data_IF_385570683515
#
_entry.id   IF_385570683515
#
_cell.length_a   1.000
_cell.length_b   1.000
_cell.length_c   1.000
_cell.angle_alpha   90.00
_cell.angle_beta   90.00
_cell.angle_gamma   90.00
#
_symmetry.space_group_name_H-M   'P 1'
#
loop_
_entity.id
_entity.type
_entity.pdbx_description
1 polymer ?
#
# COMPACT_ATOMS: atom_id res chain seq x y z
N UNK A 1 9.16 -7.18 13.80
CA UNK A 1 7.52 -7.92 12.51
C UNK A 1 7.44 -6.34 12.05
N UNK A 2 6.75 -5.78 12.60
CA UNK A 2 6.05 -4.82 12.30
C UNK A 2 6.95 -3.61 11.52
N UNK A 3 7.79 -2.94 12.56
CA UNK A 3 9.01 -2.31 11.99
C UNK A 3 9.89 -2.84 10.69
N UNK A 4 10.03 -4.30 11.29
CA UNK A 4 10.87 -5.02 9.50
C UNK A 4 10.42 -4.73 8.38
N UNK A 5 8.53 -5.19 8.33
CA UNK A 5 8.03 -5.53 7.19
C UNK A 5 7.83 -3.74 6.58
N UNK A 6 7.60 -2.49 7.61
CA UNK A 6 7.99 -1.54 6.97
C UNK A 6 9.31 -0.86 6.26
N UNK A 7 10.33 -1.37 7.11
CA UNK A 7 11.40 -0.76 6.50
C UNK A 7 11.45 -1.76 5.54
N UNK A 8 11.19 -2.98 5.10
CA UNK A 8 11.64 -3.68 3.71
C UNK A 8 10.39 -3.15 2.76
N UNK A 9 9.23 -2.60 3.46
CA UNK A 9 8.44 -1.79 2.28
C UNK A 9 8.86 -0.26 1.52
N UNK A 10 9.79 0.20 2.98
CA UNK A 10 10.31 1.48 2.41
C UNK A 10 11.12 1.31 1.44
N UNK A 11 12.58 0.17 1.66
CA UNK A 11 13.46 -0.19 0.89
C UNK A 11 13.06 -0.21 -0.71
N UNK A 12 11.63 -1.15 -0.47
CA UNK A 12 11.43 -1.45 -2.15
C UNK A 12 10.84 0.05 -2.31
N UNK A 13 10.02 0.91 -2.12
CA UNK A 13 9.51 2.07 -2.47
C UNK A 13 11.14 2.73 -2.95
N UNK A 14 11.89 2.90 -2.40
CA UNK A 14 13.57 3.74 -2.16
C UNK A 14 14.29 3.02 -3.36
N UNK A 15 13.79 2.15 -3.60
CA UNK A 15 14.12 1.47 -5.20
C UNK A 15 13.70 1.80 -6.40
N UNK A 16 12.62 2.60 -5.98
CA UNK A 16 11.67 2.69 -7.32
C UNK A 16 11.64 4.19 -7.81
N UNK A 17 12.87 4.51 -8.12
CA UNK A 17 13.54 5.97 -8.47
C UNK A 17 12.83 6.59 -9.40
N UNK A 18 12.77 5.89 -10.76
CA UNK A 18 12.34 6.25 -12.04
C UNK A 18 11.30 5.88 -12.70
N UNK A 19 10.28 6.08 -11.62
CA UNK A 19 8.97 5.79 -11.90
C UNK A 19 7.74 7.50 -12.03
N UNK A 20 6.67 6.91 -12.59
CA UNK A 20 5.98 8.31 -12.68
C UNK A 20 4.97 8.17 -11.05
N UNK A 21 5.45 7.57 -10.47
CA UNK A 21 4.16 7.68 -8.92
C UNK A 21 5.33 8.29 -7.59
N UNK A 22 4.67 9.24 -6.97
CA UNK A 22 5.40 9.62 -6.18
C UNK A 22 6.01 8.66 -4.73
N UNK A 23 7.30 9.31 -4.54
CA UNK A 23 8.03 8.61 -3.31
C UNK A 23 7.54 8.95 -1.68
N UNK A 24 7.34 8.21 -1.39
CA UNK A 24 6.83 7.86 0.34
C UNK A 24 7.40 7.66 1.10
N UNK A 25 7.44 8.38 2.04
CA UNK A 25 7.86 8.47 3.26
C UNK A 25 7.26 7.71 4.30
N UNK A 26 7.33 6.43 4.76
CA UNK A 26 6.71 5.95 5.55
C UNK A 26 7.14 5.60 6.97
N UNK A 27 6.14 5.89 7.97
CA UNK A 27 6.22 5.55 9.55
C UNK A 27 5.47 5.38 10.25
N UNK A 28 5.59 4.93 11.39
CA UNK A 28 4.31 4.40 12.51
C UNK A 28 4.16 5.29 13.61
N UNK A 29 2.88 5.74 13.74
CA UNK A 29 2.61 6.59 14.82
C UNK A 29 2.43 5.75 16.10
N UNK A 30 2.57 6.41 17.38
CA UNK A 30 2.59 5.94 18.88
C UNK A 30 3.72 5.50 19.24
N UNK A 31 3.86 5.05 20.59
CA UNK A 31 5.12 5.16 21.67
C UNK A 31 5.38 3.82 21.35
N UNK A 32 4.48 2.81 21.36
CA UNK A 32 5.70 1.30 20.97
C UNK A 32 6.06 1.28 19.48
N UNK A 33 5.53 1.70 18.46
CA UNK A 33 6.25 1.62 17.51
C UNK A 33 7.38 2.13 17.62
N UNK A 34 7.18 3.49 17.79
CA UNK A 34 8.81 4.33 18.74
C UNK A 34 9.52 3.52 19.31
N UNK A 35 9.36 3.03 20.29
CA UNK A 35 10.04 2.04 21.00
C UNK A 35 10.60 0.67 20.25
N UNK A 36 9.86 0.04 19.26
CA UNK A 36 10.22 -0.78 18.42
C UNK A 36 11.00 -0.25 17.46
N UNK A 37 11.03 0.89 16.70
CA UNK A 37 11.92 1.42 15.58
C UNK A 37 13.46 2.00 16.59
N UNK A 38 13.60 1.87 17.81
CA UNK A 38 14.62 2.38 18.73
C UNK A 38 15.32 0.73 19.16
N UNK A 39 14.58 -0.21 18.63
CA UNK A 39 15.22 -1.72 18.88
C UNK A 39 14.67 -2.13 20.03
N UNK A 40 13.78 -2.28 20.60
CA UNK A 40 13.00 -2.06 21.61
C UNK A 40 12.73 -3.44 21.49
N UNK A 41 13.12 -5.25 22.32
CA UNK A 41 12.83 -6.65 22.47
C UNK A 41 11.03 -6.50 22.41
N UNK A 42 11.13 -7.64 21.70
CA UNK A 42 9.50 -7.90 21.94
C UNK A 42 9.24 -8.03 23.13
N UNK A 43 9.73 -8.45 24.43
CA UNK A 43 9.44 -8.86 25.82
C UNK A 43 9.12 -7.39 26.13
N UNK A 44 10.11 -6.87 25.68
CA UNK A 44 9.97 -5.23 26.51
C UNK A 44 9.33 -4.57 26.20
N UNK A 45 8.44 -4.48 24.95
CA UNK A 45 7.13 -4.01 24.12
C UNK A 45 6.09 -4.66 24.85
N UNK A 46 5.84 -5.65 24.73
CA UNK A 46 5.35 -6.41 25.76
C UNK A 46 4.85 -6.30 27.03
N UNK A 47 5.57 -5.86 27.58
CA UNK A 47 5.77 -5.60 28.94
C UNK A 47 5.02 -4.10 29.23
N UNK A 48 5.64 -3.19 28.15
CA UNK A 48 5.32 -1.74 28.33
C UNK A 48 3.81 -1.86 27.50
N UNK A 49 3.38 -2.63 26.74
CA UNK A 49 1.94 -2.74 26.67
C UNK A 49 1.12 -3.09 27.23
N UNK A 50 1.72 -3.79 28.47
CA UNK A 50 0.58 -5.05 29.42
C UNK A 50 0.92 -3.48 30.40
N UNK A 51 1.54 -2.79 30.61
CA UNK A 51 1.68 -1.67 31.88
C UNK A 51 1.24 -0.84 31.21
N UNK A 52 1.22 -0.40 30.13
CA UNK A 52 -0.07 0.48 29.65
C UNK A 52 -1.33 0.13 30.05
N UNK A 53 -2.02 -0.83 29.36
CA UNK A 53 -3.15 -1.36 29.69
C UNK A 53 -3.35 -1.67 31.24
N UNK A 54 -3.03 -1.98 32.20
CA UNK A 54 -2.56 -2.08 33.77
C UNK A 54 -3.09 -0.82 33.80
N UNK A 55 -2.53 0.56 33.47
CA UNK A 55 -2.59 1.95 34.42
C UNK A 55 -4.05 3.01 33.48
N UNK A 56 -4.67 2.22 32.52
CA UNK A 56 -5.56 2.59 31.84
C UNK A 56 -6.85 2.08 32.12
N UNK A 57 -6.83 0.76 33.02
CA UNK A 57 -8.20 0.19 33.06
C UNK A 57 -9.33 1.03 33.07
N UNK A 58 -9.15 1.84 34.45
CA UNK A 58 -10.61 2.62 34.84
C UNK A 58 -10.87 3.72 33.72
N UNK A 59 -9.93 4.21 33.35
CA UNK A 59 -10.46 5.30 31.92
C UNK A 59 -10.81 3.86 30.45
N UNK A 60 -10.37 2.96 30.06
CA UNK A 60 -10.22 1.84 29.40
C UNK A 60 -12.46 0.96 29.18
N UNK A 61 -12.33 1.28 31.35
CA UNK A 61 -13.89 0.65 31.62
C UNK A 61 -14.76 1.84 31.18
N UNK A 62 -14.56 2.76 31.75
CA UNK A 62 -15.26 4.22 31.61
C UNK A 62 -15.90 4.47 29.82
N UNK A 63 -14.05 4.15 28.80
CA UNK A 63 -14.45 4.14 27.68
C UNK A 63 -15.37 2.66 26.61
N UNK A 64 -15.48 2.01 27.65
CA UNK A 64 -15.62 0.87 26.95
C UNK A 64 -14.77 -0.24 25.82
N UNK A 65 -13.25 0.28 25.66
CA UNK A 65 -12.92 -0.48 25.16
C UNK A 65 -11.16 0.56 25.33
N UNK A 66 -10.07 -0.95 24.89
CA UNK A 66 -9.00 -0.21 25.09
C UNK A 66 -8.55 1.35 24.39
N UNK A 67 -8.17 1.52 25.10
CA UNK A 67 -7.37 3.10 24.63
C UNK A 67 -5.97 3.07 24.51
N UNK A 68 -5.43 2.66 24.43
CA UNK A 68 -3.83 2.22 24.63
C UNK A 68 -3.08 0.43 24.08
N UNK A 69 -2.36 0.73 23.13
CA UNK A 69 -2.50 -0.67 22.12
C UNK A 69 -1.92 -0.49 20.75
N UNK A 70 -1.30 -1.95 19.84
CA UNK A 70 -0.69 -1.47 18.58
C UNK A 70 -2.26 -1.43 17.77
N UNK A 71 -3.35 -1.25 18.00
CA UNK A 71 -4.56 -0.90 17.20
C UNK A 71 -4.61 0.45 17.19
N UNK A 72 -4.40 1.02 17.98
CA UNK A 72 -4.28 2.68 17.91
C UNK A 72 -2.94 3.36 16.75
N UNK A 73 -2.30 2.49 16.41
CA UNK A 73 -0.99 3.09 15.96
C UNK A 73 -1.54 3.55 14.02
N UNK A 74 -1.41 4.62 13.32
CA UNK A 74 -1.43 5.11 11.90
C UNK A 74 -0.42 4.83 11.10
N UNK A 75 -0.30 4.36 9.85
CA UNK A 75 0.75 3.83 9.03
C UNK A 75 0.68 5.74 8.75
N UNK A 76 1.96 6.62 8.62
CA UNK A 76 2.02 7.69 8.14
C UNK A 76 2.69 7.92 7.26
N UNK A 77 2.35 8.77 6.26
CA UNK A 77 2.55 8.64 4.93
C UNK A 77 2.93 10.04 4.47
N UNK A 78 4.23 10.02 4.02
CA UNK A 78 4.91 11.82 3.74
C UNK A 78 4.99 12.11 2.30
N UNK A 79 4.49 12.73 1.11
CA UNK A 79 5.18 12.74 0.22
C UNK A 79 6.31 13.33 -0.13
N UNK A 80 7.80 12.41 -0.29
CA UNK A 80 8.92 13.22 -0.39
C UNK A 80 9.34 14.74 -1.26
N UNK A 81 8.64 13.97 -2.84
CA UNK A 81 8.67 15.58 -3.40
C UNK A 81 8.42 16.76 -2.86
N UNK A 82 7.22 16.70 -2.14
CA UNK A 82 6.22 17.74 -1.56
C UNK A 82 6.67 18.12 0.06
N UNK A 83 7.42 17.25 0.25
CA UNK A 83 7.74 17.41 2.15
C UNK A 83 6.31 17.38 2.81
N UNK A 84 5.28 16.84 2.31
CA UNK A 84 3.99 16.98 3.26
C UNK A 84 3.31 15.77 3.11
N UNK A 85 2.63 15.73 4.42
CA UNK A 85 1.47 14.71 4.82
C UNK A 85 0.66 14.25 3.26
N UNK A 86 0.40 13.08 3.43
CA UNK A 86 -0.28 12.55 2.46
C UNK A 86 -1.63 13.09 2.70
N UNK A 87 -2.19 13.11 3.99
CA UNK A 87 -3.70 13.44 4.21
C UNK A 87 -3.74 14.80 3.98
N UNK A 88 -2.83 16.05 4.01
CA UNK A 88 -3.03 16.94 3.13
C UNK A 88 -2.79 17.41 1.72
N UNK A 89 -2.81 16.10 0.87
CA UNK A 89 -2.33 15.68 -0.61
C UNK A 89 -3.04 15.99 -1.21
N UNK A 90 -3.36 16.55 -2.71
CA UNK A 90 -4.49 16.53 -3.51
C UNK A 90 -5.19 15.07 -3.60
N UNK A 91 -6.91 14.74 -4.08
CA UNK A 91 -7.27 12.97 -4.25
C UNK A 91 -5.99 12.81 -5.53
N UNK A 92 -5.40 13.64 -6.03
CA UNK A 92 -4.36 12.67 -7.39
C UNK A 92 -3.60 12.36 -7.18
N UNK A 93 -3.03 13.19 -6.04
CA UNK A 93 -1.14 12.44 -5.04
C UNK A 93 -1.31 11.29 -4.47
N UNK A 94 -2.39 11.09 -3.73
CA UNK A 94 -2.90 10.68 -2.79
C UNK A 94 -2.90 9.42 -2.85
N UNK A 95 -3.48 9.22 -4.53
CA UNK A 95 -4.15 7.58 -5.53
C UNK A 95 -2.52 7.56 -6.41
N UNK A 96 -1.78 8.91 -6.28
CA UNK A 96 -0.19 8.10 -6.94
C UNK A 96 0.37 7.21 -6.02
N UNK A 97 0.35 8.16 -4.65
CA UNK A 97 1.32 7.57 -3.50
C UNK A 97 0.89 5.88 -3.21
N UNK A 98 -0.66 5.94 -2.83
CA UNK A 98 -1.01 4.35 -2.48
C UNK A 98 -1.02 3.52 -3.95
N UNK A 99 -0.86 3.67 -4.81
CA UNK A 99 -0.69 2.85 -5.72
C UNK A 99 1.16 2.40 -5.62
N UNK A 100 1.99 3.56 -5.64
CA UNK A 100 3.29 2.95 -4.95
C UNK A 100 3.34 2.25 -4.33
N UNK A 101 2.62 2.54 -3.22
CA UNK A 101 2.61 1.52 -1.89
C UNK A 101 2.36 -0.05 -2.33
N UNK A 102 0.98 0.34 -2.52
CA UNK A 102 0.68 -1.43 -3.32
C UNK A 102 1.41 -1.87 -4.75
N UNK A 103 2.19 -1.53 -5.36
CA UNK A 103 2.90 -1.61 -6.29
C UNK A 103 4.17 -1.93 -5.54
N UNK A 104 4.94 -1.22 -4.61
CA UNK A 104 5.58 -2.02 -3.97
C UNK A 104 5.72 -2.86 -3.45
N UNK A 105 4.95 -2.95 -2.45
CA UNK A 105 4.13 -4.21 -1.75
C UNK A 105 4.34 -5.10 -2.37
N UNK A 106 3.60 -5.53 -3.39
CA UNK A 106 3.53 -6.51 -4.34
C UNK A 106 5.13 -6.97 -5.27
N UNK A 107 5.58 -5.97 -5.43
CA UNK A 107 7.13 -6.39 -5.65
C UNK A 107 8.03 -7.14 -4.32
N UNK A 108 7.58 -6.72 -3.13
CA UNK A 108 8.10 -7.00 -2.06
C UNK A 108 7.79 -8.49 -2.16
N UNK A 109 6.11 -8.80 -1.97
CA UNK A 109 6.19 -10.14 -1.58
C UNK A 109 6.35 -11.11 -2.44
N UNK A 110 6.92 -10.36 -3.64
CA UNK A 110 7.33 -11.36 -5.31
C UNK A 110 8.77 -12.08 -5.00
N UNK A 111 9.35 -11.13 -4.70
CA UNK A 111 10.81 -11.58 -4.05
C UNK A 111 11.16 -12.05 -2.69
N UNK A 112 9.76 -12.07 -2.05
CA UNK A 112 10.33 -13.76 -0.83
C UNK A 112 9.91 -14.65 -1.09
N UNK A 113 11.41 -15.27 -1.16
CA UNK A 113 11.64 -16.73 -1.71
C UNK A 113 10.43 -17.64 -0.96
N UNK A 114 9.61 -17.57 -0.42
CA UNK A 114 9.03 -18.19 0.63
C UNK A 114 7.53 -18.80 0.46
N UNK A 115 7.20 -17.94 -0.52
CA UNK A 115 5.64 -17.11 -0.37
C UNK A 115 5.49 -17.53 -2.60
N UNK A 116 4.24 -18.05 -2.80
CA UNK A 116 3.63 -17.83 -4.47
C UNK A 116 3.49 -16.34 -4.61
N UNK A 117 3.88 -15.93 -6.04
CA UNK A 117 3.42 -14.62 -6.87
C UNK A 117 2.85 -13.88 -6.12
N UNK A 118 2.14 -12.67 -5.73
CA UNK A 118 0.69 -12.27 -5.52
C UNK A 118 0.00 -12.10 -6.93
N UNK A 119 -1.03 -12.43 -6.40
CA UNK A 119 -1.81 -12.12 -7.63
C UNK A 119 -2.56 -9.89 -7.73
N UNK A 120 -2.22 -9.69 -8.51
CA UNK A 120 -2.91 -8.03 -8.02
C UNK A 120 -4.12 -7.97 -8.91
N UNK A 121 -4.85 -7.47 -7.40
CA UNK A 121 -6.28 -6.93 -8.37
C UNK A 121 -6.83 -5.00 -8.36
N UNK A 122 -6.99 -4.85 -9.05
CA UNK A 122 -6.65 -3.55 -8.79
C UNK A 122 -8.31 -2.94 -9.85
N UNK A 123 -9.27 -2.17 -9.37
CA UNK A 123 -10.70 -2.12 -9.01
C UNK A 123 -10.54 -0.29 -9.65
N UNK A 124 -11.10 -0.46 -10.79
CA UNK A 124 -11.46 1.33 -11.20
C UNK A 124 -10.26 2.07 -10.83
N UNK A 125 -9.17 1.40 -11.02
CA UNK A 125 -7.54 2.33 -11.17
C UNK A 125 -7.47 3.05 -12.33
N UNK A 126 -7.79 2.92 -13.16
CA UNK A 126 -7.21 3.27 -14.81
C UNK A 126 -8.20 4.65 -14.90
N UNK A 127 -9.93 4.88 -14.10
CA UNK A 127 -10.36 6.03 -14.79
C UNK A 127 -9.69 7.03 -14.17
N UNK A 128 -9.15 6.88 -12.61
CA UNK A 128 -8.58 7.65 -11.91
C UNK A 128 -7.27 8.12 -12.18
N UNK A 129 -6.77 7.46 -13.16
CA UNK A 129 -5.29 7.70 -13.78
C UNK A 129 -5.42 9.25 -14.57
N UNK A 130 -4.76 10.22 -14.84
CA UNK A 130 -4.35 10.72 -16.47
C UNK A 130 -3.50 9.39 -17.10
N UNK A 131 -3.64 9.99 -18.45
CA UNK A 131 -2.78 9.06 -19.48
C UNK A 131 -1.35 8.40 -19.57
N UNK A 132 -0.66 9.39 -19.07
CA UNK A 132 0.84 9.18 -18.37
C UNK A 132 1.01 7.88 -17.15
N UNK A 133 0.40 8.64 -16.11
CA UNK A 133 0.46 7.29 -15.17
C UNK A 133 -0.11 6.25 -15.39
N UNK A 134 -1.30 6.15 -16.37
CA UNK A 134 -1.84 4.84 -16.44
C UNK A 134 -1.30 4.03 -17.38
N UNK A 135 -0.77 4.88 -18.81
CA UNK A 135 0.44 3.88 -19.11
C UNK A 135 1.64 3.28 -18.36
N UNK A 136 2.20 4.47 -17.49
CA UNK A 136 3.28 3.62 -16.71
C UNK A 136 2.62 2.95 -15.38
N UNK A 137 1.75 2.91 -14.82
CA UNK A 137 1.13 1.82 -14.18
C UNK A 137 1.32 0.44 -15.21
N UNK A 138 0.99 0.74 -15.98
CA UNK A 138 0.56 -0.55 -17.09
C UNK A 138 2.12 -1.01 -17.33
N UNK A 139 2.83 -0.51 -17.50
CA UNK A 139 4.25 -0.93 -17.85
C UNK A 139 4.95 -1.30 -16.21
N UNK A 140 4.71 -0.51 -15.35
CA UNK A 140 5.42 -1.41 -13.69
C UNK A 140 4.46 -2.70 -13.45
N UNK A 141 3.21 -2.64 -13.79
CA UNK A 141 2.89 -4.18 -13.39
C UNK A 141 3.31 -5.30 -14.76
N UNK A 142 3.68 -5.00 -15.50
CA UNK A 142 4.16 -6.10 -16.66
C UNK A 142 5.65 -6.09 -16.46
N UNK A 143 6.06 -4.88 -16.22
CA UNK A 143 7.73 -4.97 -15.38
C UNK A 143 7.84 -6.30 -14.33
N UNK A 144 6.82 -6.14 -13.52
CA UNK A 144 6.72 -6.87 -11.99
C UNK A 144 6.50 -8.28 -12.52
N UNK A 145 6.43 -8.62 -13.67
CA UNK A 145 6.29 -10.14 -14.21
C UNK A 145 4.96 -10.73 -12.90
N UNK A 146 3.92 -10.05 -12.74
CA UNK A 146 2.70 -10.59 -11.70
C UNK A 146 1.27 -10.62 -12.63
N UNK A 147 0.90 -11.97 -12.43
CA UNK A 147 -0.18 -11.66 -12.84
C UNK A 147 -1.26 -10.90 -12.29
N UNK A 148 -1.98 -9.95 -13.27
CA UNK A 148 -3.32 -9.00 -12.66
C UNK A 148 -4.31 -8.89 -13.15
N UNK A 149 -5.40 -8.25 -12.56
CA UNK A 149 -7.00 -8.07 -13.60
C UNK A 149 -7.22 -6.88 -13.00
N UNK A 150 -7.67 -6.10 -13.70
CA UNK A 150 -7.70 -4.91 -13.84
C UNK A 150 -8.85 -4.49 -13.98
N UNK A 151 -10.20 -3.66 -13.80
CA UNK A 151 -11.55 -3.10 -14.18
C UNK A 151 -11.37 -1.90 -14.41
N UNK A 152 -12.43 -1.69 -15.74
CA UNK A 152 -12.95 -0.31 -15.83
C UNK A 152 -14.15 -0.63 -16.86
N UNK A 153 -14.92 0.59 -16.96
CA UNK A 153 -15.83 0.55 -17.25
C UNK A 153 -15.84 1.56 -19.12
N UNK A 154 -15.23 1.65 -19.59
CA UNK A 154 -14.21 1.53 -20.94
C UNK A 154 -13.01 1.28 -21.27
N UNK A 155 -12.93 0.81 -22.52
CA UNK A 155 -12.44 0.47 -23.39
C UNK A 155 -11.15 0.60 -23.91
N UNK A 156 -11.63 2.22 -23.59
CA UNK A 156 -10.45 3.40 -24.28
C UNK A 156 -9.30 3.62 -23.17
N UNK A 157 -9.54 3.38 -22.08
CA UNK A 157 -8.51 3.61 -20.71
C UNK A 157 -7.68 2.41 -20.70
N UNK A 158 -7.53 0.99 -21.62
CA UNK A 158 -6.83 0.14 -21.63
C UNK A 158 -6.48 0.16 -22.86
N UNK A 159 -6.26 1.10 -23.86
CA UNK A 159 -5.40 1.29 -25.20
C UNK A 159 -4.55 0.90 -24.99
N UNK A 160 -3.03 1.11 -24.02
CA UNK A 160 -1.82 1.15 -23.81
C UNK A 160 -1.89 -0.34 -23.65
N UNK A 161 -2.62 -1.07 -23.08
CA UNK A 161 -2.15 -2.66 -22.85
C UNK A 161 -3.24 -3.29 -24.17
N UNK A 162 -3.23 -3.24 -24.99
CA UNK A 162 -4.16 -3.93 -26.59
C UNK A 162 -2.44 -4.42 -26.52
N UNK A 163 -2.71 -5.79 -26.99
CA UNK A 163 -1.67 -6.98 -27.63
C UNK A 163 -0.95 -7.30 -26.73
N UNK A 164 -0.52 -6.81 -25.30
CA UNK A 164 -0.07 -7.25 -23.98
C UNK A 164 -0.93 -7.62 -23.17
N UNK A 165 -1.94 -8.00 -22.64
CA UNK A 165 -3.00 -8.37 -22.18
C UNK A 165 -4.30 -8.85 -22.40
N UNK A 166 -4.86 -9.88 -21.90
CA UNK A 166 -6.37 -10.58 -22.58
C UNK A 166 -7.19 -9.52 -22.51
N UNK A 167 -8.34 -8.74 -23.10
CA UNK A 167 -9.47 -8.16 -22.94
C UNK A 167 -10.33 -8.79 -22.60
N UNK A 168 -11.42 -8.65 -22.08
CA UNK A 168 -12.17 -9.41 -21.12
C UNK A 168 -13.32 -8.77 -21.39
N UNK A 169 -14.33 -8.03 -21.86
CA UNK A 169 -16.19 -7.28 -21.96
C UNK A 169 -16.83 -8.56 -20.93
N UNK A 170 -17.44 -7.46 -19.76
CA UNK A 170 -18.16 -8.19 -18.65
C UNK A 170 -19.53 -7.73 -19.08
N UNK A 171 -20.72 -8.08 -19.84
CA UNK A 171 -22.35 -7.65 -19.98
C UNK A 171 -23.11 -9.06 -19.53
N UNK A 172 -23.72 -8.33 -18.14
CA UNK A 172 -25.35 -9.71 -18.14
C UNK A 172 -24.91 -10.46 -17.76
N UNK A 173 -23.63 -10.19 -16.77
CA UNK A 173 -23.17 -11.93 -16.03
C UNK A 173 -22.50 -12.68 -17.14
N UNK A 174 -21.96 -12.55 -18.46
CA UNK A 174 -21.49 -12.97 -19.45
C UNK A 174 -20.15 -12.54 -19.61
N UNK A 175 -19.47 -13.17 -19.99
CA UNK A 175 -17.51 -12.93 -20.48
C UNK A 175 -17.62 -12.98 -22.01
N UNK A 176 -16.62 -12.37 -22.67
CA UNK A 176 -16.54 -12.24 -24.15
C UNK A 176 -15.04 -11.49 -23.61
N UNK A 177 -14.50 -12.76 -24.46
CA UNK A 177 -12.52 -12.40 -25.14
C UNK A 177 -12.95 -10.90 -25.78
N UNK A 178 -12.04 -9.70 -25.92
CA UNK A 178 -11.80 -8.68 -26.95
C UNK A 178 -10.48 -9.45 -27.92
N UNK A 179 -10.61 -8.91 -29.04
CA UNK A 179 -10.03 -9.06 -30.15
C UNK A 179 -8.34 -7.98 -29.72
#
# INVERSE_FOLDING_TARGET
LAGEILGALQAEIDARTDRPFPQAALSLSGPFEQAAAAGASYDALGADIAEAMRRSRDRDAGAGRALSGPHRTDLEVVHRERGRPAAECSTGEQKALILNLVLGQAARLSRAKAQPNPILLLDEVAAHLDRSRRAALFDEITALGLQAFLTGTDEALFEDLKGRALGVRVDAGRLTVLD
#
